data_IF_274225516012
#
_entry.id   IF_274225516012
#
_cell.length_a   1.000
_cell.length_b   1.000
_cell.length_c   1.000
_cell.angle_alpha   90.00
_cell.angle_beta   90.00
_cell.angle_gamma   90.00
#
_symmetry.space_group_name_H-M   'P 1'
#
loop_
_entity.id
_entity.type
_entity.pdbx_description
1 polymer ?
#
# COMPACT_ATOMS: atom_id res chain seq x y z
N UNK A 1 -4.00 9.29 31.55
CA UNK A 1 -4.23 8.13 30.60
C UNK A 1 -2.94 7.19 30.17
N UNK A 2 -2.28 6.28 30.04
CA UNK A 2 -1.53 6.06 29.76
C UNK A 2 -1.92 5.15 28.12
N UNK A 3 -1.84 5.56 27.32
CA UNK A 3 -1.81 4.88 26.02
C UNK A 3 -0.82 4.11 25.81
N UNK A 4 -0.95 2.84 25.99
CA UNK A 4 0.13 2.12 25.54
C UNK A 4 0.14 2.40 23.40
N UNK A 5 1.84 2.22 23.15
CA UNK A 5 1.29 3.03 22.26
C UNK A 5 1.03 1.31 21.29
N UNK A 6 -0.09 2.64 20.46
CA UNK A 6 -0.43 1.44 18.71
C UNK A 6 0.52 0.58 18.54
N UNK A 7 1.53 1.00 18.31
CA UNK A 7 2.58 -0.16 17.58
C UNK A 7 3.98 -0.21 18.57
N UNK A 8 4.11 -1.22 18.43
CA UNK A 8 5.95 -0.95 19.54
C UNK A 8 7.09 -0.51 18.38
N UNK A 9 7.03 -1.00 17.10
CA UNK A 9 8.05 -0.35 16.32
C UNK A 9 7.22 0.02 14.67
N UNK A 10 7.49 0.93 14.24
CA UNK A 10 7.29 0.98 12.69
C UNK A 10 8.28 1.48 11.67
N UNK A 11 8.57 0.30 10.76
CA UNK A 11 9.72 0.47 9.73
C UNK A 11 9.11 1.01 8.16
N UNK A 12 9.91 2.09 8.09
CA UNK A 12 9.26 2.81 6.98
C UNK A 12 10.32 2.55 5.80
N UNK A 13 10.13 1.91 4.97
CA UNK A 13 10.95 1.53 3.49
C UNK A 13 10.76 2.64 2.37
N UNK A 14 11.31 3.09 1.93
CA UNK A 14 11.66 3.47 0.69
C UNK A 14 12.82 3.59 -0.36
N UNK A 15 12.62 2.81 -1.57
CA UNK A 15 14.14 3.00 -2.75
C UNK A 15 14.35 4.07 -2.66
N UNK A 16 13.60 5.10 -2.85
CA UNK A 16 14.54 6.61 -3.62
C UNK A 16 14.63 7.25 -2.62
N UNK A 17 15.85 7.61 -2.67
CA UNK A 17 16.58 8.49 -1.17
C UNK A 17 16.07 9.29 -1.36
N UNK A 18 15.23 10.23 -2.74
CA UNK A 18 14.92 11.64 -2.51
C UNK A 18 13.58 11.40 -1.66
N UNK A 19 12.56 10.58 -1.87
CA UNK A 19 11.61 10.46 -1.32
C UNK A 19 12.02 10.13 0.22
N UNK A 20 12.56 9.23 1.04
CA UNK A 20 13.25 8.84 2.21
C UNK A 20 13.53 10.03 2.84
N UNK A 21 14.48 10.93 2.09
CA UNK A 21 14.95 12.31 3.15
C UNK A 21 13.54 13.02 3.05
N UNK A 22 12.13 12.84 2.09
CA UNK A 22 11.24 13.56 2.31
C UNK A 22 10.14 13.19 3.28
N UNK A 23 10.81 11.86 3.32
CA UNK A 23 9.60 11.37 4.89
C UNK A 23 10.83 11.66 5.80
N UNK A 24 12.23 11.37 6.13
CA UNK A 24 12.58 11.91 7.31
C UNK A 24 12.32 13.54 7.65
N UNK A 25 11.97 14.33 6.48
CA UNK A 25 11.94 15.39 7.10
C UNK A 25 10.42 15.90 7.51
N UNK A 26 9.30 14.91 6.96
CA UNK A 26 7.94 15.23 7.20
C UNK A 26 7.75 14.61 8.99
N UNK A 27 8.72 13.24 9.04
CA UNK A 27 8.47 12.95 10.37
C UNK A 27 9.00 13.68 11.35
N UNK A 28 10.04 14.50 11.06
CA UNK A 28 10.39 16.08 11.85
C UNK A 28 9.92 16.95 12.21
N UNK A 29 8.98 17.24 11.42
CA UNK A 29 7.60 17.93 11.53
C UNK A 29 6.96 17.97 11.98
N UNK A 30 6.06 16.27 12.55
CA UNK A 30 5.31 15.93 13.36
C UNK A 30 5.70 15.26 14.21
N UNK A 31 6.78 14.97 14.27
CA UNK A 31 7.05 14.22 15.95
C UNK A 31 8.38 14.88 16.53
N UNK A 32 8.01 15.70 17.53
CA UNK A 32 9.13 16.29 17.93
C UNK A 32 10.41 15.59 18.38
N UNK A 33 11.57 16.45 18.33
CA UNK A 33 12.94 15.59 18.89
C UNK A 33 13.05 15.73 20.04
N UNK A 34 12.93 14.20 20.41
CA UNK A 34 13.28 14.05 21.89
C UNK A 34 11.80 13.04 22.43
N UNK A 35 10.43 13.08 21.52
CA UNK A 35 9.74 12.70 21.95
C UNK A 35 10.12 10.98 21.81
N UNK A 36 9.55 9.93 22.75
CA UNK A 36 9.57 8.35 22.41
C UNK A 36 8.81 7.85 21.05
N UNK A 37 7.91 8.39 20.31
CA UNK A 37 7.20 8.12 19.72
C UNK A 37 8.62 8.07 17.95
N UNK A 38 9.62 8.96 18.47
CA UNK A 38 10.57 9.25 17.35
C UNK A 38 11.86 7.84 17.50
N UNK A 39 12.15 7.15 18.02
CA UNK A 39 12.61 5.90 18.69
C UNK A 39 11.78 4.59 18.51
N UNK A 40 10.77 4.54 17.94
CA UNK A 40 9.88 3.03 17.39
C UNK A 40 9.80 4.06 15.57
N UNK A 41 10.39 4.56 15.44
CA UNK A 41 10.43 4.68 13.64
C UNK A 41 11.86 4.76 13.34
N UNK A 42 11.75 3.62 12.63
CA UNK A 42 12.96 3.15 11.96
C UNK A 42 12.75 3.21 9.89
N UNK A 43 13.82 4.27 9.59
CA UNK A 43 13.84 3.94 7.99
C UNK A 43 14.84 3.16 7.46
N UNK A 44 14.28 2.33 6.55
CA UNK A 44 14.98 1.57 5.39
C UNK A 44 14.66 2.42 4.29
N UNK A 45 15.90 1.75 3.35
CA UNK A 45 16.17 1.89 1.90
C UNK A 45 16.56 0.52 1.04
N UNK A 46 15.25 -0.75 0.97
CA UNK A 46 15.11 -1.94 0.44
C UNK A 46 14.47 -1.83 -0.50
N UNK A 47 15.07 -2.38 -2.09
CA UNK A 47 13.90 -2.47 -3.11
C UNK A 47 12.87 -4.02 -2.36
N UNK A 48 11.68 -3.35 -2.08
CA UNK A 48 10.80 -4.41 -1.66
C UNK A 48 10.39 -5.30 -2.85
N UNK A 49 10.51 -4.94 -4.39
CA UNK A 49 10.49 -5.71 -5.39
C UNK A 49 11.20 -7.15 -5.72
N UNK A 50 12.56 -6.86 -5.15
CA UNK A 50 13.20 -8.14 -5.04
C UNK A 50 13.08 -9.38 -4.65
N UNK A 51 12.51 -10.29 -5.35
CA UNK A 51 12.61 -11.45 -4.62
C UNK A 51 13.46 -12.15 -4.18
N UNK A 52 14.99 -11.70 -4.50
CA UNK A 52 16.39 -12.61 -4.43
C UNK A 52 16.69 -12.17 -3.02
N UNK A 53 16.70 -11.04 -2.94
CA UNK A 53 17.46 -10.23 -1.79
C UNK A 53 17.03 -9.54 -1.06
N UNK A 54 15.29 -9.89 -0.61
CA UNK A 54 14.24 -9.56 0.18
C UNK A 54 14.54 -10.38 1.62
N UNK A 55 15.31 -10.17 2.68
CA UNK A 55 15.21 -11.05 3.90
C UNK A 55 14.62 -10.74 5.30
N UNK A 56 13.69 -9.79 5.02
CA UNK A 56 12.79 -9.74 6.05
C UNK A 56 11.50 -10.69 5.92
N UNK A 57 11.23 -11.70 6.28
CA UNK A 57 10.67 -12.98 6.31
C UNK A 57 10.13 -12.89 8.23
N UNK A 58 8.51 -13.38 8.36
CA UNK A 58 7.55 -13.32 9.00
C UNK A 58 8.13 -12.38 10.67
N UNK A 59 8.56 -11.04 10.04
CA UNK A 59 8.98 -9.70 10.99
C UNK A 59 8.10 -9.41 11.29
N UNK A 60 7.35 -9.13 10.35
CA UNK A 60 6.34 -7.85 11.13
C UNK A 60 4.68 -8.44 11.59
N UNK A 61 3.49 -7.53 12.55
CA UNK A 61 2.79 -8.15 12.40
C UNK A 61 1.20 -7.45 11.63
N UNK A 62 2.04 -6.73 10.90
CA UNK A 62 0.78 -5.37 10.36
C UNK A 62 1.92 -5.12 8.83
N UNK A 63 1.54 -4.68 7.98
CA UNK A 63 2.44 -4.26 7.33
C UNK A 63 1.21 -3.49 5.86
N UNK A 64 1.87 -2.46 5.91
CA UNK A 64 0.87 -1.22 4.31
C UNK A 64 2.04 -1.48 3.08
N UNK A 65 1.16 -2.15 2.64
CA UNK A 65 2.26 -2.16 1.02
C UNK A 65 1.23 -0.55 -0.30
N UNK A 66 1.60 0.32 0.01
CA UNK A 66 1.23 1.33 -0.56
C UNK A 66 2.73 1.45 -1.76
N UNK A 67 1.80 0.67 -3.10
CA UNK A 67 3.00 0.36 -4.31
C UNK A 67 2.75 1.65 -5.00
N UNK A 68 3.73 1.85 -5.92
CA UNK A 68 4.05 2.61 -7.33
C UNK A 68 3.01 2.34 -8.29
N UNK A 69 2.25 2.94 -8.51
CA UNK A 69 1.13 3.11 -9.29
C UNK A 69 1.29 4.04 -10.89
N UNK A 70 0.24 3.69 -11.72
CA UNK A 70 -0.20 4.98 -12.12
C UNK A 70 -0.33 6.38 -12.14
N UNK A 71 -0.47 6.27 -10.73
CA UNK A 71 -1.25 7.52 -9.92
C UNK A 71 -1.73 8.46 -10.85
N UNK A 72 -3.17 8.43 -10.87
CA UNK A 72 -4.04 8.54 -12.20
C UNK A 72 -4.55 10.31 -12.29
N UNK A 73 -4.93 10.70 -10.44
CA UNK A 73 -4.95 11.95 -10.05
C UNK A 73 -3.69 12.94 -10.62
N UNK A 74 -2.74 12.54 -10.05
CA UNK A 74 -1.44 13.11 -10.16
C UNK A 74 -0.99 13.36 -11.98
N UNK A 75 -1.11 12.12 -12.77
CA UNK A 75 -1.00 12.29 -14.41
C UNK A 75 -1.81 12.81 -15.26
N UNK A 76 -3.15 13.32 -14.63
CA UNK A 76 -3.67 14.23 -15.02
C UNK A 76 -3.58 15.63 -15.04
N UNK A 77 -2.80 15.96 -13.79
CA UNK A 77 -2.82 17.09 -13.81
C UNK A 77 -0.83 17.95 -13.67
N UNK A 78 -0.07 16.95 -14.33
CA UNK A 78 1.02 17.05 -14.08
C UNK A 78 1.87 15.91 -15.55
N UNK A 79 2.63 17.58 -16.13
CA UNK A 79 3.26 16.64 -17.19
C UNK A 79 4.45 15.84 -17.02
N UNK A 80 5.13 16.55 -15.87
CA UNK A 80 6.75 16.04 -15.31
C UNK A 80 6.34 14.47 -14.94
N UNK A 81 7.35 13.57 -15.06
CA UNK A 81 7.67 12.38 -14.83
C UNK A 81 6.18 11.37 -14.93
N UNK A 82 5.52 12.41 -15.81
CA UNK A 82 3.83 11.48 -15.76
C UNK A 82 4.21 9.90 -16.95
N UNK A 83 2.81 9.37 -15.76
CA UNK A 83 3.45 8.01 -16.17
C UNK A 83 2.97 7.62 -17.77
N UNK A 84 1.88 8.58 -18.08
CA UNK A 84 1.21 8.14 -19.66
C UNK A 84 1.97 8.83 -20.76
N UNK A 85 3.31 9.27 -20.41
CA UNK A 85 4.41 9.90 -21.65
C UNK A 85 4.55 9.03 -22.09
N UNK A 86 5.00 9.14 -23.81
CA UNK A 86 5.41 7.75 -24.13
C UNK A 86 7.11 7.22 -23.85
N UNK A 87 7.70 8.10 -23.17
CA UNK A 87 9.12 8.03 -22.90
C UNK A 87 8.74 6.76 -21.43
N UNK A 88 7.65 6.83 -20.29
CA UNK A 88 7.48 5.95 -19.53
C UNK A 88 6.37 4.60 -19.85
N UNK A 89 6.25 4.74 -21.20
CA UNK A 89 5.43 3.47 -21.67
C UNK A 89 5.66 2.43 -21.33
N UNK A 90 7.32 1.75 -21.09
CA UNK A 90 7.47 0.20 -20.69
C UNK A 90 7.68 0.68 -19.32
N UNK A 91 7.30 1.78 -18.15
CA UNK A 91 7.39 1.45 -16.97
C UNK A 91 6.38 1.33 -16.57
N UNK A 92 5.21 1.94 -17.00
CA UNK A 92 3.33 1.83 -17.28
C UNK A 92 3.51 0.53 -17.40
N UNK A 93 3.70 -0.17 -18.59
CA UNK A 93 3.39 -1.56 -18.55
C UNK A 93 3.76 -2.70 -17.52
N UNK A 94 4.96 -2.27 -17.22
CA UNK A 94 5.62 -2.71 -15.99
C UNK A 94 5.02 -3.33 -14.64
N UNK A 95 4.30 -1.96 -14.78
CA UNK A 95 3.85 -1.73 -12.94
C UNK A 95 3.16 -2.94 -12.19
N UNK A 96 2.24 -3.91 -12.52
CA UNK A 96 1.70 -4.44 -11.98
C UNK A 96 2.20 -5.56 -11.70
N UNK A 97 3.60 -6.21 -12.10
CA UNK A 97 4.37 -7.10 -12.21
C UNK A 97 5.07 -6.29 -11.09
N UNK A 98 5.48 -5.12 -11.25
CA UNK A 98 6.37 -4.71 -9.74
C UNK A 98 5.56 -4.85 -8.36
N UNK A 99 3.87 -4.11 -8.52
CA UNK A 99 3.17 -4.64 -7.60
C UNK A 99 2.89 -5.67 -7.48
N UNK A 100 2.79 -6.64 -7.97
CA UNK A 100 2.73 -7.91 -7.82
C UNK A 100 4.45 -8.69 -6.51
N UNK A 101 5.23 -8.16 -7.00
CA UNK A 101 6.52 -8.50 -6.36
C UNK A 101 6.34 -7.87 -4.99
N UNK A 102 6.44 -6.92 -4.98
CA UNK A 102 6.14 -6.16 -3.59
C UNK A 102 5.13 -6.40 -2.92
N UNK A 103 3.81 -6.88 -3.04
CA UNK A 103 2.74 -7.65 -2.33
C UNK A 103 2.87 -8.90 -2.21
N UNK A 104 3.68 -9.84 -2.63
CA UNK A 104 4.62 -11.29 -2.54
C UNK A 104 5.37 -11.07 -1.51
N UNK A 105 6.32 -9.84 -1.41
CA UNK A 105 7.25 -9.66 -0.41
C UNK A 105 6.59 -9.11 0.69
N UNK A 106 5.37 -8.35 0.39
CA UNK A 106 4.85 -7.63 1.97
C UNK A 106 4.31 -9.23 2.79
N UNK A 107 4.03 -9.94 1.94
CA UNK A 107 3.39 -11.34 2.55
C UNK A 107 4.41 -11.92 2.79
N UNK A 108 5.57 -12.57 2.41
CA UNK A 108 6.75 -12.93 2.94
C UNK A 108 6.95 -12.69 4.46
N UNK A 109 6.87 -11.21 4.71
CA UNK A 109 7.31 -10.10 5.73
C UNK A 109 6.55 -10.23 6.67
N UNK A 110 5.02 -10.10 7.20
CA UNK A 110 3.87 -10.49 8.00
C UNK A 110 3.97 -12.17 8.27
N UNK A 111 4.12 -11.85 9.59
CA UNK A 111 3.93 -13.49 10.51
C UNK A 111 2.73 -13.92 9.98
N UNK A 112 2.70 -15.08 10.56
CA UNK A 112 1.34 -16.14 10.51
C UNK A 112 0.62 -15.42 11.44
N UNK A 113 -0.77 -15.43 10.70
CA UNK A 113 -2.13 -14.53 11.54
C UNK A 113 -2.29 -13.08 11.34
N UNK A 114 -0.87 -12.62 10.70
CA UNK A 114 -0.99 -11.13 10.56
C UNK A 114 -1.36 -10.95 9.40
N UNK A 115 -1.32 -9.12 9.13
CA UNK A 115 -2.14 -9.40 7.82
C UNK A 115 -1.64 -7.79 6.98
N UNK A 116 -2.07 -7.74 5.79
CA UNK A 116 -1.30 -6.57 4.59
C UNK A 116 -2.30 -6.02 4.10
N UNK A 117 -2.19 -4.75 4.14
CA UNK A 117 -3.47 -3.84 3.75
C UNK A 117 -2.33 -3.60 1.83
N UNK A 118 -2.91 -3.69 0.97
CA UNK A 118 -2.23 -3.42 -0.35
C UNK A 118 -3.34 -1.87 -0.62
N UNK A 119 -2.92 -0.99 -0.98
CA UNK A 119 -3.42 0.10 -1.54
C UNK A 119 -2.51 0.51 -2.91
N UNK A 120 -3.09 1.42 -3.47
CA UNK A 120 -2.53 1.82 -4.68
C UNK A 120 -4.40 3.34 -4.56
N UNK A 121 -3.35 4.49 -6.02
CA UNK A 121 -3.88 5.60 -6.04
C UNK A 121 -4.27 5.70 -7.76
N UNK A 122 -4.56 4.48 -7.96
CA UNK A 122 -5.50 4.42 -9.60
C UNK A 122 -6.61 3.64 -9.45
N UNK A 123 -7.48 3.82 -10.58
CA UNK A 123 -8.79 3.11 -10.97
C UNK A 123 -8.59 1.83 -11.48
N UNK A 124 -7.07 1.95 -12.12
CA UNK A 124 -6.85 0.58 -12.62
C UNK A 124 -6.91 -0.88 -12.27
N UNK A 125 -8.22 -1.57 -12.57
CA UNK A 125 -7.97 -2.94 -11.98
C UNK A 125 -7.22 -3.73 -12.42
N UNK A 126 -6.33 -3.20 -13.57
CA UNK A 126 -5.27 -4.18 -13.59
C UNK A 126 -4.14 -4.32 -12.18
N UNK A 127 -4.02 -2.88 -12.07
CA UNK A 127 -3.36 -2.63 -10.83
C UNK A 127 -3.60 -3.08 -9.57
N UNK A 128 -5.32 -3.36 -9.19
CA UNK A 128 -5.89 -3.72 -8.57
C UNK A 128 -6.30 -4.47 -8.23
N UNK A 129 -7.21 -4.98 -8.93
CA UNK A 129 -7.84 -6.38 -7.94
C UNK A 129 -6.97 -7.47 -9.19
N UNK A 130 -6.12 -7.40 -10.29
CA UNK A 130 -5.01 -8.07 -11.14
C UNK A 130 -4.39 -8.50 -10.36
N UNK A 131 -3.18 -7.43 -9.49
CA UNK A 131 -2.33 -7.89 -8.68
C UNK A 131 -2.52 -8.88 -7.60
N UNK A 132 -3.83 -8.40 -7.07
CA UNK A 132 -4.20 -9.05 -5.26
C UNK A 132 -4.46 -10.42 -6.25
N UNK A 133 -5.33 -10.72 -7.60
CA UNK A 133 -5.40 -12.29 -8.10
C UNK A 133 -4.06 -12.75 -8.18
N UNK A 134 -3.03 -12.24 -8.44
CA UNK A 134 -2.26 -12.43 -9.07
C UNK A 134 -0.91 -12.96 -7.73
N UNK A 135 -1.10 -12.17 -7.14
CA UNK A 135 -0.25 -12.29 -5.93
C UNK A 135 -1.12 -13.34 -4.66
N UNK A 136 -1.94 -13.80 -4.61
CA UNK A 136 -3.01 -14.43 -3.77
C UNK A 136 -2.71 -15.99 -4.56
N UNK A 137 -2.84 -15.67 -5.68
CA UNK A 137 -2.52 -17.03 -6.24
C UNK A 137 -0.92 -17.66 -6.34
N UNK A 138 -0.34 -17.23 -6.02
CA UNK A 138 1.35 -17.29 -6.04
C UNK A 138 1.32 -17.71 -4.59
N UNK A 139 0.79 -16.51 -3.96
CA UNK A 139 1.42 -17.01 -2.48
C UNK A 139 0.59 -18.13 -1.80
N UNK A 140 -0.26 -18.27 -2.43
CA UNK A 140 -1.46 -19.77 -1.50
C UNK A 140 -0.77 -20.70 -1.57
N UNK A 141 -0.06 -21.20 -2.27
CA UNK A 141 0.69 -22.74 -2.08
C UNK A 141 1.39 -22.57 -0.88
N UNK A 142 1.82 -21.45 -0.50
CA UNK A 142 3.17 -21.48 0.63
C UNK A 142 2.79 -20.78 1.47
N UNK A 143 2.14 -19.63 1.75
CA UNK A 143 1.47 -18.91 2.47
C UNK A 143 -0.06 -18.87 3.63
N UNK A 144 -0.78 -19.49 2.15
CA UNK A 144 -2.14 -19.44 2.95
C UNK A 144 -3.17 -18.19 3.20
N UNK A 145 -3.26 -17.27 1.78
CA UNK A 145 -3.47 -15.93 1.81
C UNK A 145 -5.05 -15.65 1.85
N UNK A 146 -6.16 -14.96 2.91
CA UNK A 146 -7.22 -15.14 2.74
C UNK A 146 -7.40 -13.52 2.62
N UNK A 147 -8.66 -13.54 1.99
CA UNK A 147 -8.62 -11.76 1.87
C UNK A 147 -9.87 -11.19 3.11
N UNK A 148 -9.80 -10.27 3.46
CA UNK A 148 -10.74 -9.98 4.63
C UNK A 148 -11.36 -8.68 4.30
N UNK A 149 -12.77 -9.17 4.62
CA UNK A 149 -14.01 -8.20 3.95
C UNK A 149 -13.63 -6.46 4.67
N UNK A 150 -13.67 -5.63 4.12
CA UNK A 150 -14.02 -4.10 3.93
C UNK A 150 -15.62 -3.55 4.63
N UNK A 151 -16.36 -4.54 4.09
CA UNK A 151 -17.30 -3.98 4.53
C UNK A 151 -18.20 -3.35 5.50
N UNK A 152 -17.51 -3.35 6.45
CA UNK A 152 -17.82 -2.50 7.57
C UNK A 152 -17.12 -1.13 7.47
N UNK A 153 -16.05 -1.43 7.19
CA UNK A 153 -15.01 -0.09 6.87
C UNK A 153 -15.77 0.90 5.33
N UNK A 154 -16.48 0.37 4.46
CA UNK A 154 -16.87 0.87 3.00
C UNK A 154 -18.08 1.51 4.17
N UNK A 155 -19.21 0.72 4.49
CA UNK A 155 -20.62 0.71 5.14
C UNK A 155 -20.15 2.25 6.01
N UNK A 156 -19.38 2.10 6.87
CA UNK A 156 -19.07 3.41 7.40
C UNK A 156 -18.89 4.74 7.15
N UNK A 157 -17.77 4.45 5.86
CA UNK A 157 -17.36 5.45 5.35
C UNK A 157 -18.30 5.95 4.16
N UNK A 158 -19.29 5.55 3.48
CA UNK A 158 -19.69 5.86 2.91
C UNK A 158 -21.27 6.82 3.59
N UNK A 159 -21.56 6.35 4.86
CA UNK A 159 -22.80 6.63 5.91
C UNK A 159 -21.99 8.11 6.00
N UNK A 160 -20.70 8.78 5.87
CA UNK A 160 -20.12 9.96 6.27
C UNK A 160 -20.88 10.85 5.05
N UNK A 161 -21.24 10.26 4.06
CA UNK A 161 -21.45 11.16 2.60
C UNK A 161 -20.17 11.82 2.03
N UNK A 162 -19.13 11.73 2.70
CA UNK A 162 -17.42 11.81 1.94
C UNK A 162 -17.33 11.17 1.20
N UNK A 163 -16.99 10.23 1.35
CA UNK A 163 -16.82 8.79 0.48
C UNK A 163 -17.36 8.13 -0.36
N UNK A 164 -17.13 8.06 -2.01
CA UNK A 164 -18.11 7.50 -2.68
C UNK A 164 -17.34 5.94 -3.18
N UNK A 165 -17.38 4.56 -2.75
CA UNK A 165 -16.95 3.81 -3.22
C UNK A 165 -17.39 2.95 -4.75
N UNK A 166 -16.54 2.18 -5.81
CA UNK A 166 -17.02 1.39 -6.55
C UNK A 166 -18.05 0.45 -6.00
N UNK A 167 -19.03 -0.21 -6.86
CA UNK A 167 -19.95 -1.08 -6.74
C UNK A 167 -19.16 -2.29 -7.23
N UNK A 168 -18.48 -2.15 -8.08
CA UNK A 168 -17.76 -2.81 -9.43
C UNK A 168 -16.76 -3.63 -8.79
N UNK A 169 -15.91 -3.32 -7.66
CA UNK A 169 -14.86 -4.57 -7.18
C UNK A 169 -15.37 -5.86 -6.92
N UNK A 170 -14.79 -6.81 -7.18
CA UNK A 170 -14.81 -8.38 -6.76
C UNK A 170 -13.97 -8.74 -6.17
N UNK A 171 -12.82 -7.83 -5.76
CA UNK A 171 -11.61 -8.01 -4.20
C UNK A 171 -11.34 -6.65 -4.00
N UNK A 172 -11.51 -6.09 -2.46
CA UNK A 172 -10.83 -5.17 -2.26
C UNK A 172 -11.99 -4.24 -1.91
N UNK A 173 -11.91 -2.83 -1.95
CA UNK A 173 -12.65 -1.51 -1.63
C UNK A 173 -11.68 -0.38 -2.95
N UNK A 174 -12.51 -0.14 -3.90
CA UNK A 174 -12.13 1.35 -4.33
C UNK A 174 -12.97 2.28 -4.07
N UNK A 175 -12.27 3.63 -3.79
CA UNK A 175 -12.71 4.73 -3.40
C UNK A 175 -12.71 5.73 -4.44
N UNK A 176 -13.94 6.15 -5.17
CA UNK A 176 -14.16 6.58 -6.48
C UNK A 176 -13.84 8.56 -6.11
N UNK A 177 -13.10 9.10 -6.71
CA UNK A 177 -13.13 10.63 -7.10
C UNK A 177 -14.88 11.14 -7.27
N UNK A 178 -15.54 11.89 -6.80
CA UNK A 178 -17.01 12.37 -7.07
C UNK A 178 -16.77 13.86 -6.47
N UNK A 179 -17.81 14.96 -7.07
CA UNK A 179 -18.19 16.71 -7.34
C UNK A 179 -18.28 17.06 -5.63
N UNK A 180 -19.18 16.00 -4.75
CA UNK A 180 -19.09 16.66 -3.97
C UNK A 180 -18.22 16.22 -2.78
N UNK A 181 -17.57 15.62 -2.69
CA UNK A 181 -15.90 15.45 -1.88
C UNK A 181 -14.97 14.39 -2.84
N UNK A 182 -14.18 14.99 -3.50
CA UNK A 182 -13.05 14.49 -4.48
C UNK A 182 -12.02 14.20 -3.88
N UNK A 183 -12.20 13.48 -2.54
CA UNK A 183 -11.22 12.39 -2.47
C UNK A 183 -11.01 11.24 -3.48
N UNK A 184 -10.09 10.63 -3.57
CA UNK A 184 -9.65 9.24 -4.30
C UNK A 184 -8.47 9.48 -5.59
N UNK A 185 -8.62 8.77 -6.38
CA UNK A 185 -9.01 7.08 -6.79
C UNK A 185 -7.98 6.57 -5.48
N UNK A 186 -8.50 5.83 -4.67
CA UNK A 186 -7.90 5.16 -3.73
C UNK A 186 -8.78 3.83 -3.52
N UNK A 187 -7.43 2.63 -4.41
CA UNK A 187 -8.08 0.96 -3.94
C UNK A 187 -7.35 0.47 -2.53
N UNK A 188 -7.91 -0.06 -2.29
CA UNK A 188 -7.62 -1.08 -0.56
C UNK A 188 -7.92 -2.73 -0.60
N UNK A 189 -6.88 -3.16 -0.44
CA UNK A 189 -7.59 -4.82 -0.09
C UNK A 189 -6.81 -5.47 0.90
N UNK A 190 -7.47 -5.78 2.01
CA UNK A 190 -6.61 -6.70 3.26
C UNK A 190 -6.80 -7.69 3.13
N UNK A 191 -5.05 -8.66 3.24
CA UNK A 191 -5.54 -9.64 3.35
C UNK A 191 -4.24 -10.16 4.73
N UNK A 192 -4.96 -11.47 5.08
CA UNK A 192 -4.15 -12.14 5.87
C UNK A 192 -3.70 -13.64 5.76
N UNK A 193 -2.46 -13.51 6.14
CA UNK A 193 -1.41 -14.89 6.13
C UNK A 193 -2.06 -16.05 7.04
N UNK A 194 -2.30 -17.10 6.42
CA UNK A 194 -2.73 -17.93 7.67
C UNK A 194 -1.81 -19.34 7.73
N UNK A 195 -0.58 -19.33 6.82
CA UNK A 195 0.39 -20.51 6.93
C UNK A 195 2.20 -19.57 6.89
#
# INVERSE_FOLDING_TARGET
MNSSPIAGKVVCNDFKLARLGQLKRALSTYVPVGDPAADIVILKRQDASNLATWDEIDVYDKVLADVPCSTDRLAVNQDDGNMYSPRMTNERLNLPQLQTKILINSLRAVKVGGSVVYSTCTLSSIQNEGVVGNAVAIAEQEFGVVEESLGQLVNHLTSSGLYRFSDQCRMGALILPFLPSNFGPMYLCKLTRLK
#
